data_IF_913004542445
#
_entry.id   IF_913004542445
#
_cell.length_a   1.000
_cell.length_b   1.000
_cell.length_c   1.000
_cell.angle_alpha   90.00
_cell.angle_beta   90.00
_cell.angle_gamma   90.00
#
_symmetry.space_group_name_H-M   'P 1'
#
loop_
_entity.id
_entity.type
_entity.pdbx_description
1 polymer ?
#
# COMPACT_ATOMS: atom_id res chain seq x y z
N UNK A 1 10.96 -5.54 -18.46
CA UNK A 1 9.61 -5.44 -17.26
C UNK A 1 9.40 -4.77 -16.55
N UNK A 2 9.88 -5.36 -15.52
CA UNK A 2 9.59 -4.85 -13.89
C UNK A 2 9.76 -3.42 -13.53
N UNK A 3 10.83 -2.48 -14.45
CA UNK A 3 11.18 -1.26 -14.10
C UNK A 3 9.96 -0.15 -14.38
N UNK A 4 9.71 -0.64 -15.89
CA UNK A 4 8.43 -0.22 -16.71
C UNK A 4 6.98 -0.31 -15.48
N UNK A 5 7.07 -1.33 -15.20
CA UNK A 5 5.56 -1.69 -14.28
C UNK A 5 5.83 -0.95 -12.78
N UNK A 6 7.55 -1.24 -12.12
CA UNK A 6 7.43 -0.53 -10.51
C UNK A 6 7.53 1.66 -10.95
N UNK A 7 8.03 1.77 -12.03
CA UNK A 7 7.46 3.32 -12.20
C UNK A 7 6.16 3.45 -12.44
N UNK A 8 5.33 2.79 -13.40
CA UNK A 8 3.79 3.06 -13.67
C UNK A 8 3.49 3.10 -11.68
N UNK A 9 3.19 1.95 -11.36
CA UNK A 9 2.76 1.82 -9.82
C UNK A 9 3.26 2.92 -8.58
N UNK A 10 4.40 3.57 -9.15
CA UNK A 10 4.77 4.30 -8.18
C UNK A 10 3.89 5.49 -8.42
N UNK A 11 3.95 5.94 -10.31
CA UNK A 11 3.04 7.11 -10.70
C UNK A 11 1.49 7.04 -9.94
N UNK A 12 1.18 6.06 -10.26
CA UNK A 12 -0.42 5.84 -9.60
C UNK A 12 -0.33 5.86 -8.22
N UNK A 13 0.15 5.30 -7.36
CA UNK A 13 0.54 5.46 -5.63
C UNK A 13 0.86 7.41 -5.52
N UNK A 14 1.53 7.43 -6.36
CA UNK A 14 1.56 9.10 -6.16
C UNK A 14 0.24 9.93 -6.47
N UNK A 15 -0.35 9.50 -7.33
CA UNK A 15 -1.53 10.14 -8.14
C UNK A 15 -2.30 9.63 -6.92
N UNK A 16 -2.68 8.35 -6.37
CA UNK A 16 -3.36 8.41 -5.31
C UNK A 16 -3.07 8.99 -3.86
N UNK A 17 -2.06 9.66 -3.76
CA UNK A 17 -1.30 10.23 -2.29
C UNK A 17 -2.03 11.56 -2.94
N UNK A 18 -2.05 11.88 -3.89
CA UNK A 18 -2.37 13.69 -4.37
C UNK A 18 -3.57 13.73 -4.38
N UNK A 19 -4.39 12.67 -4.71
CA UNK A 19 -6.07 12.66 -4.68
C UNK A 19 -6.52 12.33 -3.08
N UNK A 20 -5.66 11.42 -2.64
CA UNK A 20 -6.05 11.60 -1.04
C UNK A 20 -5.80 13.09 -0.05
N UNK A 21 -4.84 13.78 -0.51
CA UNK A 21 -4.98 15.32 0.11
C UNK A 21 -5.73 16.12 -0.34
N UNK A 22 -5.89 15.71 -1.77
CA UNK A 22 -7.29 16.73 -1.87
C UNK A 22 -8.90 16.39 -1.43
N UNK A 23 -8.94 15.11 -1.28
CA UNK A 23 -9.79 14.69 -0.13
C UNK A 23 -9.96 15.23 1.30
N UNK A 24 -9.02 15.06 1.56
CA UNK A 24 -8.51 15.86 2.95
C UNK A 24 -8.97 17.38 3.44
N UNK A 25 -8.52 17.97 1.70
CA UNK A 25 -8.83 19.70 2.48
C UNK A 25 -10.24 19.82 2.03
N UNK A 26 -10.84 18.83 0.86
CA UNK A 26 -12.35 18.67 0.29
C UNK A 26 -12.93 18.66 2.02
N UNK A 27 -12.61 17.82 2.40
CA UNK A 27 -13.28 17.02 3.82
C UNK A 27 -13.08 18.75 5.34
N UNK A 28 -12.19 19.53 4.87
CA UNK A 28 -12.26 20.42 5.82
C UNK A 28 -13.60 21.31 5.86
N UNK A 29 -14.24 21.39 4.72
CA UNK A 29 -15.54 22.30 3.98
C UNK A 29 -16.63 21.13 4.55
N UNK A 30 -16.61 19.55 5.39
CA UNK A 30 -17.63 18.90 5.74
C UNK A 30 -17.22 18.99 7.14
N UNK A 31 -16.45 19.34 7.72
CA UNK A 31 -16.38 19.55 9.08
C UNK A 31 -17.31 20.87 10.20
N UNK A 32 -18.32 21.30 9.23
CA UNK A 32 -19.27 21.86 9.75
C UNK A 32 -20.37 21.11 10.11
N UNK A 33 -20.57 19.81 9.54
CA UNK A 33 -21.23 18.96 10.47
C UNK A 33 -20.86 18.22 11.42
N UNK A 34 -21.08 18.32 12.47
CA UNK A 34 -20.65 17.62 13.91
C UNK A 34 -20.39 16.28 14.05
N UNK A 35 -19.58 15.36 13.60
CA UNK A 35 -19.63 13.89 13.69
C UNK A 35 -19.35 13.20 11.87
N UNK A 36 -20.29 14.10 11.49
CA UNK A 36 -20.33 13.28 9.95
C UNK A 36 -19.01 13.39 9.42
N UNK A 37 -18.54 15.15 9.01
CA UNK A 37 -17.29 15.64 8.50
C UNK A 37 -16.32 15.48 9.20
N UNK A 38 -16.10 14.95 10.44
CA UNK A 38 -14.74 14.09 11.56
C UNK A 38 -14.74 13.05 10.51
N UNK A 39 -15.52 11.79 10.82
CA UNK A 39 -15.20 10.95 9.86
C UNK A 39 -14.51 10.47 8.80
N UNK A 40 -15.50 11.91 7.77
CA UNK A 40 -14.69 11.77 6.68
C UNK A 40 -12.78 12.56 6.62
N UNK A 41 -12.54 13.24 7.68
CA UNK A 41 -11.54 13.85 8.09
C UNK A 41 -10.26 12.70 8.06
N UNK A 42 -10.88 11.96 8.93
CA UNK A 42 -9.92 10.63 9.63
C UNK A 42 -10.14 9.80 8.38
N UNK A 43 -10.71 9.02 7.20
CA UNK A 43 -11.54 8.37 6.34
C UNK A 43 -10.31 8.99 5.51
N UNK A 44 -10.18 10.24 5.25
CA UNK A 44 -9.32 10.74 4.04
C UNK A 44 -7.54 10.66 4.66
N UNK A 45 -7.98 11.11 5.88
CA UNK A 45 -6.29 10.75 6.62
C UNK A 45 -5.90 9.60 6.75
N UNK A 46 -6.33 8.55 6.48
CA UNK A 46 -6.19 6.57 6.50
C UNK A 46 -5.54 6.65 5.01
N UNK A 47 -6.20 7.05 3.76
CA UNK A 47 -6.05 6.97 2.61
C UNK A 47 -4.54 7.74 2.79
N UNK A 48 -3.94 8.73 2.95
CA UNK A 48 -2.43 9.35 3.00
C UNK A 48 -1.73 8.75 3.18
N UNK A 49 -2.23 8.16 4.65
CA UNK A 49 -1.14 7.06 5.40
C UNK A 49 -0.76 6.26 4.51
N UNK A 50 -1.92 5.49 4.36
CA UNK A 50 -1.91 4.25 3.78
C UNK A 50 -0.78 4.24 2.16
N UNK A 51 -1.57 5.35 1.26
CA UNK A 51 -0.63 5.49 0.10
C UNK A 51 1.29 5.70 0.32
N UNK A 52 1.23 6.26 1.15
CA UNK A 52 2.67 6.55 1.50
C UNK A 52 3.05 5.31 2.32
N UNK A 53 2.25 4.38 2.79
CA UNK A 53 3.33 3.45 3.49
C UNK A 53 3.90 2.48 2.59
N UNK A 54 2.46 2.12 1.59
CA UNK A 54 2.32 1.31 0.14
C UNK A 54 3.28 1.78 -0.51
N UNK A 55 3.86 3.45 -0.65
CA UNK A 55 5.30 3.31 -1.33
C UNK A 55 6.12 2.97 -0.83
N UNK A 56 6.47 3.13 0.44
CA UNK A 56 7.39 2.84 1.26
C UNK A 56 7.78 1.28 0.87
N UNK A 57 6.64 0.42 1.19
CA UNK A 57 6.66 -1.06 1.00
C UNK A 57 7.22 -1.60 -0.37
N UNK A 58 6.52 -0.96 -1.30
CA UNK A 58 6.99 -0.84 -2.63
C UNK A 58 8.30 -0.80 -3.68
N UNK A 59 8.78 0.28 -2.66
CA UNK A 59 10.43 0.67 -2.97
C UNK A 59 11.63 0.24 -2.22
N UNK A 60 11.65 -0.50 -0.56
CA UNK A 60 12.52 -0.35 0.23
C UNK A 60 12.23 -1.64 0.71
N UNK A 61 10.65 -2.62 1.14
CA UNK A 61 10.75 -3.70 1.24
C UNK A 61 9.95 -4.77 0.98
N UNK A 62 9.92 -5.14 -0.10
CA UNK A 62 9.60 -6.33 -0.73
C UNK A 62 9.08 -7.56 -0.81
N UNK A 63 9.00 -7.83 0.58
CA UNK A 63 9.37 -8.83 1.10
C UNK A 63 7.65 -9.89 0.85
N UNK A 64 7.39 -11.04 0.87
CA UNK A 64 6.33 -12.21 0.48
C UNK A 64 4.97 -11.18 1.87
N UNK A 65 5.64 -11.05 2.84
CA UNK A 65 4.50 -10.92 3.86
C UNK A 65 4.56 -9.45 3.72
N UNK A 66 4.87 -7.96 3.89
CA UNK A 66 4.73 -7.13 2.83
C UNK A 66 4.05 -7.00 1.92
N UNK A 67 4.31 -7.63 0.94
CA UNK A 67 3.32 -7.48 -0.28
C UNK A 67 1.71 -8.22 -0.19
N UNK A 68 1.76 -9.48 0.83
CA UNK A 68 0.73 -9.63 1.26
C UNK A 68 -0.62 -8.74 1.84
N UNK A 69 0.68 -8.30 2.89
CA UNK A 69 0.06 -7.09 3.82
C UNK A 69 -0.39 -6.19 3.20
N UNK A 70 -0.14 -5.59 2.20
CA UNK A 70 0.09 -4.38 1.02
C UNK A 70 -1.77 -5.02 0.19
N UNK A 71 -1.37 -6.18 0.05
CA UNK A 71 -2.78 -6.69 -1.13
C UNK A 71 -4.48 -6.40 -0.10
N UNK A 72 -3.90 -7.00 1.14
CA UNK A 72 -4.73 -7.31 2.05
C UNK A 72 -5.36 -5.94 2.24
N UNK A 73 -4.78 -4.85 2.85
CA UNK A 73 -5.02 -3.09 3.26
C UNK A 73 -5.49 -2.47 2.13
N UNK A 74 -4.75 -2.71 0.81
CA UNK A 74 -5.43 -2.18 -0.34
C UNK A 74 -6.98 -2.67 -0.89
N UNK A 75 -7.28 -4.18 0.04
CA UNK A 75 -8.51 -4.47 -0.81
C UNK A 75 -9.89 -3.68 0.47
N UNK A 76 -9.16 -3.55 1.77
CA UNK A 76 -10.05 -2.47 2.58
C UNK A 76 -9.99 -0.89 2.50
N UNK A 77 -9.10 -0.50 1.94
CA UNK A 77 -8.91 0.70 0.94
C UNK A 77 -10.05 0.67 0.21
N UNK A 78 -9.99 0.00 -0.94
CA UNK A 78 -10.66 0.04 -2.18
C UNK A 78 -12.35 -0.10 -1.45
N UNK A 79 -12.62 -1.30 -0.51
CA UNK A 79 -14.15 -1.09 0.04
C UNK A 79 -14.46 0.31 0.80
N UNK A 80 -13.50 0.95 1.18
CA UNK A 80 -13.62 2.21 2.16
C UNK A 80 -14.17 3.19 1.01
N UNK A 81 -13.19 3.25 -0.10
CA UNK A 81 -12.96 4.39 -1.09
C UNK A 81 -14.80 4.14 -1.95
N UNK A 82 -15.18 3.08 -1.98
CA UNK A 82 -16.48 2.64 -2.60
C UNK A 82 -17.71 3.07 -1.88
N UNK A 83 -17.68 2.51 -0.62
CA UNK A 83 -18.35 2.86 0.53
C UNK A 83 -18.47 4.88 0.82
N UNK A 84 -17.18 5.17 0.90
CA UNK A 84 -17.44 6.78 1.03
C UNK A 84 -17.58 7.47 -1.02
N UNK A 85 -17.75 6.81 -1.93
CA UNK A 85 -18.27 7.37 -2.82
C UNK A 85 -19.62 7.40 -2.95
N UNK A 86 -20.21 5.92 -2.38
CA UNK A 86 -22.03 5.85 -2.46
C UNK A 86 -22.31 6.80 -1.19
N UNK A 87 -21.83 6.76 -0.12
CA UNK A 87 -22.39 7.69 0.96
C UNK A 87 -22.25 9.59 0.38
N UNK A 88 -21.02 9.50 0.12
CA UNK A 88 -21.32 11.15 -0.08
C UNK A 88 -22.17 11.57 -1.64
N UNK A 89 -22.09 10.61 -2.47
CA UNK A 89 -22.89 10.20 -3.29
C UNK A 89 -24.50 10.63 -3.32
N UNK A 90 -25.17 9.90 -1.83
CA UNK A 90 -26.43 9.80 -1.87
C UNK A 90 -26.86 11.45 -0.75
N UNK A 91 -25.35 11.82 0.29
CA UNK A 91 -25.62 12.83 0.87
C UNK A 91 -25.79 14.05 0.09
N UNK A 92 -24.99 14.25 -0.93
CA UNK A 92 -25.50 15.43 -2.13
C UNK A 92 -26.38 15.16 -2.67
N UNK A 93 -27.02 14.21 -3.18
CA UNK A 93 -28.92 13.86 -3.54
C UNK A 93 -29.72 14.34 -2.75
N UNK A 94 -29.34 14.09 -1.37
CA UNK A 94 -30.57 14.43 -0.56
C UNK A 94 -30.36 15.62 0.11
N UNK A 95 -29.60 16.35 0.11
CA UNK A 95 -29.26 17.38 1.41
C UNK A 95 -28.94 18.62 -0.15
N UNK A 96 -29.44 19.40 -0.76
CA UNK A 96 -28.99 20.68 -1.45
C UNK A 96 -29.22 21.68 -1.11
N UNK A 97 -28.99 21.99 0.40
CA UNK A 97 -29.00 23.33 0.97
C UNK A 97 -28.11 23.53 1.62
N UNK A 98 -27.15 23.03 1.40
CA UNK A 98 -25.93 23.42 2.12
C UNK A 98 -24.47 22.19 2.19
N UNK A 99 -23.30 22.60 1.29
CA UNK A 99 -22.59 21.36 0.60
C UNK A 99 -23.16 20.19 0.25
N UNK A 100 -24.08 20.55 -0.66
CA UNK A 100 -23.96 19.11 -2.27
C UNK A 100 -22.67 19.49 -2.99
N UNK A 101 -22.16 20.71 -3.06
CA UNK A 101 -20.56 21.17 -4.29
C UNK A 101 -19.74 19.69 -3.18
N UNK A 102 -19.28 20.10 -1.95
CA UNK A 102 -18.33 19.49 -1.43
C UNK A 102 -18.61 18.25 -1.23
N UNK A 103 -19.43 17.61 -0.69
CA UNK A 103 -20.56 16.05 -1.19
C UNK A 103 -20.42 15.73 -2.41
N UNK A 104 -20.70 16.42 -3.34
CA UNK A 104 -20.36 15.89 -4.87
C UNK A 104 -18.84 15.76 -4.77
N UNK A 105 -18.04 16.35 -4.83
CA UNK A 105 -17.07 16.39 -5.16
C UNK A 105 -15.78 15.37 -4.38
N UNK A 106 -16.89 15.04 -2.60
CA UNK A 106 -16.30 13.79 -2.05
C UNK A 106 -16.44 12.86 -2.78
N UNK A 107 -17.51 12.61 -3.18
CA UNK A 107 -17.72 11.22 -4.01
C UNK A 107 -17.19 11.14 -5.00
N UNK A 108 -17.06 11.88 -6.04
CA UNK A 108 -15.89 12.00 -7.36
C UNK A 108 -14.63 11.59 -6.62
N UNK A 109 -14.00 12.11 -5.54
CA UNK A 109 -12.61 11.64 -5.17
C UNK A 109 -12.73 10.31 -4.77
N UNK A 110 -13.34 9.93 -4.06
CA UNK A 110 -13.49 8.60 -3.68
C UNK A 110 -13.64 7.69 -4.89
N UNK A 111 -14.88 8.15 -6.25
CA UNK A 111 -14.96 6.69 -6.98
C UNK A 111 -13.31 7.01 -7.65
N UNK A 112 -12.63 8.02 -8.03
CA UNK A 112 -11.33 8.13 -8.77
C UNK A 112 -10.44 7.57 -8.18
N UNK A 113 -10.36 7.68 -6.47
CA UNK A 113 -9.61 6.73 -5.76
C UNK A 113 -9.89 5.20 -5.83
N UNK A 114 -10.96 4.61 -5.82
CA UNK A 114 -11.73 3.24 -5.63
C UNK A 114 -10.79 3.04 -7.13
N UNK A 115 -11.10 3.59 -8.27
CA UNK A 115 -10.94 3.35 -9.84
C UNK A 115 -9.44 2.86 -9.80
N UNK A 116 -8.50 3.71 -9.47
CA UNK A 116 -7.06 3.98 -9.28
C UNK A 116 -6.36 3.16 -8.49
N UNK A 117 -6.78 2.57 -6.88
CA UNK A 117 -6.11 1.85 -6.26
C UNK A 117 -6.50 0.30 -6.75
N UNK A 118 -8.40 0.14 -7.39
CA UNK A 118 -8.56 -1.16 -7.95
C UNK A 118 -6.99 -1.68 -9.35
N UNK A 119 -6.94 -0.60 -10.40
CA UNK A 119 -6.07 -1.19 -11.10
C UNK A 119 -4.77 -1.24 -10.43
N UNK A 120 -4.12 -0.59 -9.46
CA UNK A 120 -2.91 -0.83 -8.32
C UNK A 120 -2.99 -2.31 -8.31
N UNK A 121 -4.15 -2.45 -7.07
CA UNK A 121 -4.29 -3.48 -6.26
C UNK A 121 -4.33 -4.90 -7.16
N UNK A 122 -4.87 -4.53 -8.62
CA UNK A 122 -4.75 -6.01 -9.86
C UNK A 122 -3.69 -5.74 -10.02
N UNK A 123 -2.29 -5.02 -10.37
CA UNK A 123 -1.14 -5.08 -10.77
C UNK A 123 -0.68 -5.54 -9.88
N UNK A 124 -0.23 -5.41 -8.41
CA UNK A 124 0.28 -5.92 -7.77
C UNK A 124 0.23 -7.27 -7.70
N UNK A 125 -1.04 -7.58 -7.63
CA UNK A 125 -1.40 -8.99 -7.16
C UNK A 125 -0.83 -9.96 -8.78
N UNK A 126 -1.26 -9.12 -9.72
CA UNK A 126 -0.53 -10.33 -10.98
C UNK A 126 0.59 -9.85 -10.80
N UNK A 127 1.36 -8.89 -10.26
CA UNK A 127 3.14 -8.66 -10.30
C UNK A 127 4.18 -9.63 -9.50
N UNK A 128 2.81 -10.12 -8.59
CA UNK A 128 2.85 -10.35 -6.87
C UNK A 128 4.83 -11.43 -7.30
N UNK A 129 4.79 -12.24 -7.76
CA UNK A 129 5.61 -13.46 -8.19
C UNK A 129 6.73 -12.44 -8.40
N UNK A 130 6.61 -11.15 -9.08
CA UNK A 130 7.79 -10.46 -10.08
C UNK A 130 7.86 -9.64 -8.72
N UNK A 131 7.93 -9.42 -8.22
CA UNK A 131 8.22 -7.85 -6.66
C UNK A 131 9.00 -9.35 -5.64
N UNK A 132 8.32 -10.33 -5.25
CA UNK A 132 8.74 -11.13 -4.43
C UNK A 132 9.69 -11.41 -4.47
N UNK A 133 11.34 -11.31 -4.05
CA UNK A 133 12.89 -12.00 -3.94
C UNK A 133 12.43 -12.99 -3.38
N UNK A 134 12.72 -14.39 -4.25
CA UNK A 134 12.58 -15.29 -4.18
C UNK A 134 13.06 -15.97 -3.17
N UNK A 135 14.23 -15.59 -2.59
CA UNK A 135 15.04 -15.78 -1.94
C UNK A 135 14.66 -15.37 -0.20
N UNK A 136 13.54 -14.36 -0.05
CA UNK A 136 12.74 -14.19 1.12
C UNK A 136 11.22 -14.89 1.34
N UNK A 137 11.32 -15.60 0.53
CA UNK A 137 10.28 -16.40 0.49
C UNK A 137 10.34 -17.84 1.49
N UNK A 138 12.10 -18.13 0.92
CA UNK A 138 12.84 -19.69 2.02
C UNK A 138 13.31 -18.57 3.09
N UNK A 139 13.02 -18.33 3.52
CA UNK A 139 13.78 -17.83 5.07
C UNK A 139 14.50 -18.96 5.44
N UNK A 140 15.48 -19.70 5.12
CA UNK A 140 15.97 -20.78 5.33
C UNK A 140 15.66 -21.37 7.41
N UNK A 141 15.15 -21.69 7.42
CA UNK A 141 14.82 -22.52 9.10
C UNK A 141 16.23 -22.88 8.95
N UNK A 142 17.04 -22.60 9.83
CA UNK A 142 18.32 -23.45 10.27
C UNK A 142 17.72 -24.54 10.91
N UNK A 143 17.98 -25.71 10.48
CA UNK A 143 17.49 -27.10 11.37
C UNK A 143 18.19 -27.22 12.92
N UNK A 144 17.74 -25.94 13.76
CA UNK A 144 18.07 -25.97 14.89
C UNK A 144 18.24 -27.80 15.75
N UNK A 145 18.33 -28.72 15.22
CA UNK A 145 18.36 -29.90 15.97
C UNK A 145 19.52 -30.52 15.05
N UNK A 146 20.89 -30.55 15.18
CA UNK A 146 21.88 -31.50 14.96
C UNK A 146 23.00 -30.40 15.67
N UNK A 147 23.73 -31.05 16.91
CA UNK A 147 23.97 -30.44 18.05
C UNK A 147 25.59 -30.17 17.65
N UNK A 148 26.38 -29.42 17.45
CA UNK A 148 28.11 -29.29 18.40
C UNK A 148 27.83 -28.10 18.71
N UNK A 149 27.79 -28.19 20.09
CA UNK A 149 28.49 -27.25 21.60
C UNK A 149 29.49 -27.00 21.16
N UNK A 150 30.27 -26.38 20.08
CA UNK A 150 31.71 -25.89 20.43
C UNK A 150 31.90 -24.83 19.43
N UNK A 151 32.50 -23.59 19.87
CA UNK A 151 32.65 -22.33 18.84
C UNK A 151 31.41 -21.11 19.45
N UNK A 152 31.24 -20.91 20.41
CA UNK A 152 30.68 -19.72 21.23
C UNK A 152 32.31 -19.02 21.81
N UNK A 153 32.82 -18.35 20.80
CA UNK A 153 33.76 -17.58 21.65
C UNK A 153 34.43 -16.68 19.64
N UNK A 154 33.87 -15.55 19.48
CA UNK A 154 34.45 -14.85 18.51
C UNK A 154 33.41 -14.26 17.50
N UNK A 155 32.35 -13.43 17.76
CA UNK A 155 31.73 -12.50 16.78
C UNK A 155 30.53 -11.40 17.71
N UNK A 156 31.55 -10.73 18.67
CA UNK A 156 30.79 -9.94 19.04
C UNK A 156 31.71 -8.55 18.25
N UNK A 157 30.58 -7.93 17.58
CA UNK A 157 30.66 -6.65 17.10
C UNK A 157 31.32 -6.56 15.22
N UNK A 158 31.20 -6.04 14.37
CA UNK A 158 31.75 -5.68 13.27
C UNK A 158 31.85 -7.03 11.91
N UNK A 159 30.72 -7.17 11.43
CA UNK A 159 30.84 -7.69 9.75
C UNK A 159 29.33 -7.93 8.81
N UNK A 160 29.12 -6.63 8.43
CA UNK A 160 27.94 -6.87 7.92
C UNK A 160 28.70 -8.00 6.63
N UNK A 161 28.20 -8.77 5.74
CA UNK A 161 28.36 -9.53 4.69
C UNK A 161 28.71 -8.87 3.99
N UNK A 162 29.83 -8.56 3.18
CA UNK A 162 30.33 -7.99 1.59
C UNK A 162 30.33 -8.58 0.82
N UNK A 163 29.84 -10.11 0.98
CA UNK A 163 29.56 -10.84 -0.63
C UNK A 163 28.95 -11.54 -1.09
N UNK A 164 27.96 -11.21 -1.27
CA UNK A 164 27.33 -12.06 -2.67
C UNK A 164 27.92 -12.19 -4.03
N UNK A 165 29.17 -12.26 -4.21
CA UNK A 165 30.03 -12.79 -5.54
C UNK A 165 29.71 -14.32 -5.91
N UNK A 166 28.97 -13.71 -7.06
CA UNK A 166 28.46 -15.04 -8.25
C UNK A 166 29.11 -16.77 -7.72
N UNK A 167 28.17 -17.35 -7.45
CA UNK A 167 28.04 -18.75 -8.59
C UNK A 167 26.96 -19.20 -8.86
N UNK A 168 26.35 -18.94 -10.27
CA UNK A 168 25.35 -19.41 -10.72
C UNK A 168 25.10 -20.75 -10.93
N UNK A 169 24.49 -21.68 -10.14
CA UNK A 169 24.66 -23.00 -10.53
C UNK A 169 23.79 -23.49 -12.17
N UNK A 170 24.72 -23.00 -12.85
CA UNK A 170 24.12 -23.85 -14.53
C UNK A 170 23.35 -25.24 -14.10
N UNK A 171 22.20 -25.18 -14.03
CA UNK A 171 21.40 -26.42 -14.40
C UNK A 171 21.49 -26.62 -16.10
N UNK A 172 22.27 -28.35 -16.03
CA UNK A 172 22.50 -28.60 -16.75
C UNK A 172 21.01 -29.46 -17.27
N UNK A 173 20.44 -29.31 -18.49
CA UNK A 173 19.20 -29.87 -19.33
C UNK A 173 19.79 -30.87 -20.08
#
# INVERSE_FOLDING_TARGET
MLKTRRKLLNAAMVGNTILSCALLVNTLFLLTTPNIGFNAVLTAGIYVVFTFVAIVILNKTPSAFSIGFLVGASVLILVMAFQGALYWGLEAHNNPRQQTTAAALASVLHAVIFTVQGGVTTVVVKSKEDVIDTYAAYEYIPDTEYADNDVLTNLSHTASPVNYQTTVPTADI
#
